data_IF_421806962909
#
_entry.id   IF_421806962909
#
_cell.length_a   1.000
_cell.length_b   1.000
_cell.length_c   1.000
_cell.angle_alpha   90.00
_cell.angle_beta   90.00
_cell.angle_gamma   90.00
#
_symmetry.space_group_name_H-M   'P 1'
#
loop_
_entity.id
_entity.type
_entity.pdbx_description
1 polymer ?
#
# COMPACT_ATOMS: atom_id res chain seq x y z
N UNK A 1 11.16 2.84 -7.11
CA UNK A 1 10.06 1.54 -7.02
C UNK A 1 10.86 0.26 -6.10
N UNK A 2 10.48 -0.56 -5.53
CA UNK A 2 11.27 -1.53 -4.81
C UNK A 2 11.44 -2.41 -5.21
N UNK A 3 11.21 -2.83 -5.98
CA UNK A 3 11.18 -3.88 -7.61
C UNK A 3 12.19 -3.64 -8.97
N UNK A 4 12.70 -2.14 -9.04
CA UNK A 4 13.68 -1.81 -9.85
C UNK A 4 14.94 -2.03 -9.41
N UNK A 5 16.06 -2.57 -10.25
CA UNK A 5 17.43 -2.51 -9.85
C UNK A 5 18.07 -0.96 -10.00
N UNK A 6 19.18 -1.05 -9.31
CA UNK A 6 20.14 -0.10 -9.20
C UNK A 6 19.84 0.73 -7.39
N UNK A 7 19.63 -0.34 -7.07
CA UNK A 7 18.90 0.55 -5.24
C UNK A 7 20.27 0.70 -4.80
N UNK A 8 20.39 1.93 -3.86
CA UNK A 8 21.53 2.10 -2.66
C UNK A 8 20.96 2.65 -1.44
N UNK A 9 21.54 1.72 -0.55
CA UNK A 9 20.70 2.29 0.78
C UNK A 9 22.01 3.54 0.89
N UNK A 10 21.12 4.21 2.06
CA UNK A 10 22.17 5.16 3.13
C UNK A 10 21.77 4.20 4.16
N UNK A 11 22.99 5.13 5.11
CA UNK A 11 23.59 4.43 6.25
C UNK A 11 22.91 4.24 7.15
N UNK A 12 22.50 3.07 8.07
CA UNK A 12 21.07 3.06 9.24
C UNK A 12 21.07 3.81 9.89
N UNK A 13 22.61 4.64 10.10
CA UNK A 13 22.04 6.26 11.20
C UNK A 13 21.43 6.88 10.58
N UNK A 14 21.48 7.47 9.32
CA UNK A 14 20.93 8.51 8.50
C UNK A 14 19.36 8.38 8.55
N UNK A 15 19.08 6.98 8.28
CA UNK A 15 17.29 6.65 8.16
C UNK A 15 16.70 7.00 9.11
N UNK A 16 17.67 6.32 10.60
CA UNK A 16 17.03 6.75 11.52
C UNK A 16 17.09 8.33 11.75
N UNK A 17 18.05 9.35 11.33
CA UNK A 17 17.37 10.90 11.80
C UNK A 17 16.58 11.24 10.97
N UNK A 18 16.25 10.47 9.52
CA UNK A 18 15.06 10.59 8.62
C UNK A 18 13.79 10.47 10.03
N UNK A 19 13.82 9.35 10.11
CA UNK A 19 12.49 8.58 11.29
C UNK A 19 12.26 9.53 11.88
N UNK A 20 13.44 9.92 12.77
CA UNK A 20 13.46 11.50 13.99
C UNK A 20 12.89 12.53 13.34
N UNK A 21 13.60 13.13 12.43
CA UNK A 21 12.83 14.51 11.92
C UNK A 21 11.22 14.25 11.41
N UNK A 22 10.64 13.38 10.67
CA UNK A 22 9.55 12.93 10.33
C UNK A 22 8.29 13.07 11.74
N UNK A 23 8.79 12.42 12.95
CA UNK A 23 8.03 12.50 13.94
C UNK A 23 7.43 13.72 14.61
N UNK A 24 7.87 15.22 14.50
CA UNK A 24 7.50 15.80 14.92
C UNK A 24 6.28 16.75 14.34
N UNK A 25 6.57 16.23 12.93
CA UNK A 25 5.59 16.77 12.05
C UNK A 25 3.68 16.75 12.26
N UNK A 26 3.56 15.33 12.28
CA UNK A 26 2.48 14.52 12.92
C UNK A 26 2.05 15.39 14.89
N UNK A 27 3.13 15.00 15.22
CA UNK A 27 3.04 15.58 16.88
C UNK A 27 2.01 17.26 17.11
N UNK A 28 2.88 17.96 16.04
CA UNK A 28 2.64 19.34 16.08
C UNK A 28 1.15 19.77 15.26
N UNK A 29 1.01 18.55 14.52
CA UNK A 29 -0.61 18.97 13.82
C UNK A 29 -0.85 18.13 14.44
N UNK A 30 -1.00 17.85 15.49
CA UNK A 30 -2.01 17.13 16.33
C UNK A 30 -2.65 15.25 15.68
N UNK A 31 -2.29 15.14 14.91
CA UNK A 31 -3.24 14.36 13.76
C UNK A 31 -2.20 12.94 14.16
N UNK A 32 -2.96 11.77 14.16
CA UNK A 32 -2.55 10.14 14.56
C UNK A 32 -1.99 9.49 13.42
N UNK A 33 -0.95 9.87 12.83
CA UNK A 33 -0.20 9.33 11.84
C UNK A 33 0.64 8.29 11.92
N UNK A 34 0.52 7.49 11.91
CA UNK A 34 1.86 6.46 12.18
C UNK A 34 3.07 6.32 10.68
N UNK A 35 4.15 5.74 11.22
CA UNK A 35 5.24 6.25 11.08
C UNK A 35 5.79 4.79 10.50
N UNK A 36 5.96 4.14 9.40
CA UNK A 36 6.53 3.03 8.89
C UNK A 36 7.96 3.28 8.28
N UNK A 37 9.20 2.40 8.94
CA UNK A 37 10.09 2.45 8.52
C UNK A 37 10.46 1.25 7.66
N UNK A 38 10.63 1.59 6.23
CA UNK A 38 11.06 1.20 5.37
C UNK A 38 12.22 0.69 5.28
N UNK A 39 12.72 -0.90 5.13
CA UNK A 39 14.41 -1.03 4.32
C UNK A 39 14.02 -1.87 2.91
N UNK A 40 14.89 -1.48 1.88
CA UNK A 40 15.53 -2.50 0.23
C UNK A 40 16.60 -3.61 0.41
N UNK A 41 16.85 -3.43 1.90
CA UNK A 41 17.97 -4.57 2.35
C UNK A 41 18.31 -5.48 1.62
N UNK A 42 16.98 -5.96 1.49
CA UNK A 42 17.03 -7.66 0.71
C UNK A 42 17.44 -7.67 -0.62
N UNK A 43 17.06 -6.84 -1.54
CA UNK A 43 17.29 -6.80 -2.87
C UNK A 43 18.40 -5.68 -3.18
N UNK A 44 18.86 -4.81 -2.35
CA UNK A 44 19.73 -3.92 -2.95
C UNK A 44 21.31 -4.17 -3.03
N UNK A 45 22.11 -3.96 -3.66
CA UNK A 45 23.63 -3.97 -4.27
C UNK A 45 24.48 -3.28 -3.52
N UNK A 46 23.97 -2.40 -3.27
CA UNK A 46 24.80 -0.64 -2.96
C UNK A 46 24.27 -0.22 -1.60
N UNK A 47 25.74 0.39 -0.84
CA UNK A 47 25.55 1.52 -0.10
C UNK A 47 26.13 2.89 -0.24
N UNK A 48 25.75 3.89 0.45
CA UNK A 48 26.35 5.20 0.02
C UNK A 48 28.01 5.52 0.59
N UNK A 49 27.52 4.67 2.12
CA UNK A 49 28.93 4.88 3.05
C UNK A 49 28.96 3.99 4.03
N UNK A 50 30.16 3.82 4.36
CA UNK A 50 30.39 2.56 5.31
C UNK A 50 30.56 3.11 7.05
N UNK A 51 30.31 3.97 7.13
CA UNK A 51 30.25 4.91 8.26
C UNK A 51 29.28 4.39 9.78
N UNK A 52 28.82 3.89 9.51
CA UNK A 52 27.50 3.11 10.42
C UNK A 52 28.04 1.68 10.57
N UNK A 53 28.29 1.73 11.91
CA UNK A 53 29.26 0.08 12.35
C UNK A 53 27.96 -1.21 12.25
N UNK A 54 27.03 -0.87 12.01
CA UNK A 54 25.84 -1.31 12.05
C UNK A 54 25.54 -2.19 10.56
N UNK A 55 25.82 -1.03 9.77
CA UNK A 55 26.14 -1.83 8.06
C UNK A 55 27.22 -2.34 7.61
N UNK A 56 28.32 -2.11 7.99
CA UNK A 56 29.79 -2.51 7.93
C UNK A 56 29.74 -4.38 7.75
N UNK A 57 29.18 -4.96 8.67
CA UNK A 57 29.34 -6.53 8.31
C UNK A 57 28.58 -6.95 7.01
N UNK A 58 28.08 -6.54 6.88
CA UNK A 58 27.57 -6.56 5.02
C UNK A 58 27.76 -6.23 3.75
N UNK A 59 29.13 -5.07 4.06
CA UNK A 59 29.81 -4.75 3.15
C UNK A 59 31.06 -5.90 2.32
N UNK A 60 31.37 -5.82 0.89
CA UNK A 60 31.61 -6.81 0.47
C UNK A 60 33.41 -6.25 0.14
N UNK A 61 33.66 -4.67 0.76
CA UNK A 61 34.84 -4.28 0.87
C UNK A 61 35.53 -3.80 -0.42
N UNK A 62 34.70 -3.89 -1.38
CA UNK A 62 34.70 -3.25 -2.47
C UNK A 62 33.92 -1.91 -3.14
N UNK A 63 34.33 -0.94 -4.00
CA UNK A 63 33.28 0.23 -4.39
C UNK A 63 33.05 0.15 -6.09
N UNK A 64 32.08 0.93 -6.16
CA UNK A 64 31.77 1.05 -7.40
C UNK A 64 33.11 2.32 -8.13
N UNK A 65 32.71 2.66 -9.16
CA UNK A 65 33.61 3.62 -10.06
C UNK A 65 32.86 4.84 -9.44
N UNK A 66 31.59 5.13 -9.02
CA UNK A 66 31.17 6.26 -8.30
C UNK A 66 31.17 6.74 -7.26
N UNK A 67 31.50 5.69 -6.31
CA UNK A 67 32.26 5.45 -5.42
C UNK A 67 31.96 4.97 -4.11
N UNK A 68 29.86 4.45 -4.72
CA UNK A 68 29.54 3.63 -3.77
C UNK A 68 30.40 1.99 -3.39
N UNK A 69 29.72 2.17 -2.08
CA UNK A 69 30.15 0.77 -1.55
C UNK A 69 29.23 -0.51 -1.88
N UNK A 70 30.15 -1.64 -2.44
CA UNK A 70 28.93 -2.94 -2.57
C UNK A 70 28.49 -3.65 -1.16
N UNK A 71 27.17 -4.34 -1.11
CA UNK A 71 26.76 -4.90 -0.05
C UNK A 71 27.65 -6.81 -0.50
N UNK A 72 27.39 -7.39 0.17
CA UNK A 72 27.89 -8.89 0.44
C UNK A 72 26.90 -9.37 -0.52
N UNK A 73 26.72 -10.51 -1.62
CA UNK A 73 25.39 -11.31 -1.76
C UNK A 73 25.19 -12.15 -0.41
N UNK A 74 23.77 -12.54 -0.47
CA UNK A 74 22.94 -13.63 0.16
C UNK A 74 22.86 -12.78 1.55
N UNK A 75 23.30 -11.92 1.96
CA UNK A 75 23.05 -11.47 3.37
C UNK A 75 22.08 -10.36 3.41
N UNK A 76 21.13 -10.15 2.24
CA UNK A 76 19.66 -9.03 2.54
C UNK A 76 18.99 -9.28 3.40
N UNK A 77 18.10 -10.49 3.38
CA UNK A 77 17.63 -10.60 4.42
C UNK A 77 17.89 -10.01 5.98
N UNK A 78 19.43 -10.67 6.17
CA UNK A 78 20.00 -10.50 7.85
C UNK A 78 20.35 -9.03 7.76
N UNK A 79 20.57 -8.25 6.58
CA UNK A 79 20.48 -7.26 6.85
C UNK A 79 19.21 -6.16 6.88
N UNK A 80 18.47 -6.81 6.36
CA UNK A 80 16.92 -5.96 7.10
C UNK A 80 16.72 -6.36 8.09
N UNK A 81 16.71 -7.56 8.87
CA UNK A 81 16.62 -7.57 10.23
C UNK A 81 17.41 -6.22 11.00
N UNK A 82 18.74 -6.71 10.56
CA UNK A 82 19.78 -5.37 11.13
C UNK A 82 19.34 -4.10 11.49
N UNK A 83 18.58 -3.68 10.02
CA UNK A 83 18.26 -2.13 9.98
C UNK A 83 16.76 -2.34 10.55
N UNK A 84 15.95 -3.05 10.58
CA UNK A 84 15.06 -3.59 11.12
C UNK A 84 14.73 -2.99 12.63
N UNK A 85 15.72 -4.02 13.31
CA UNK A 85 16.07 -3.76 14.91
C UNK A 85 16.46 -2.27 15.44
N UNK A 86 17.26 -2.17 14.39
CA UNK A 86 17.76 0.00 14.57
C UNK A 86 16.07 0.72 14.40
N UNK A 87 15.71 0.85 13.98
CA UNK A 87 14.25 1.38 13.18
C UNK A 87 13.47 1.41 14.50
N UNK A 88 13.08 -0.05 15.10
CA UNK A 88 12.11 -0.72 15.67
C UNK A 88 11.81 0.53 17.23
N UNK A 89 12.60 1.45 17.41
CA UNK A 89 12.34 2.42 18.24
C UNK A 89 11.82 3.99 17.81
N UNK A 90 12.65 3.89 16.20
CA UNK A 90 12.26 5.19 15.96
C UNK A 90 10.87 5.48 14.98
N UNK A 91 10.18 3.91 14.85
CA UNK A 91 8.91 3.90 13.93
C UNK A 91 7.73 3.07 14.87
N UNK A 92 6.87 3.16 14.17
CA UNK A 92 5.43 2.53 14.53
C UNK A 92 5.19 1.15 14.03
N UNK A 93 5.71 1.26 13.00
CA UNK A 93 5.56 -0.22 11.74
C UNK A 93 6.95 -0.01 11.59
N UNK A 94 7.51 -1.53 11.23
CA UNK A 94 8.58 -2.07 10.11
C UNK A 94 8.32 -2.98 8.95
N UNK A 95 8.87 -2.68 7.63
CA UNK A 95 8.39 -2.87 6.26
C UNK A 95 9.66 -3.56 6.01
N UNK A 96 9.90 -4.95 5.61
CA UNK A 96 10.88 -5.10 4.58
C UNK A 96 10.64 -5.40 3.26
N UNK A 97 10.92 -4.42 2.39
CA UNK A 97 10.78 -4.88 0.89
C UNK A 97 11.25 -6.31 0.50
N UNK A 98 10.57 -6.63 -0.34
CA UNK A 98 10.62 -8.37 -0.57
C UNK A 98 10.64 -8.49 -2.23
N UNK A 99 11.39 -9.32 -2.86
CA UNK A 99 11.65 -9.42 -4.44
C UNK A 99 10.35 -10.44 -4.84
N UNK A 100 10.25 -11.27 -4.55
CA UNK A 100 8.87 -12.23 -4.22
C UNK A 100 8.33 -12.64 -2.80
N UNK A 101 6.98 -12.92 -3.42
CA UNK A 101 6.28 -13.44 -1.96
C UNK A 101 7.16 -14.88 -1.17
N UNK A 102 7.36 -14.70 -0.28
CA UNK A 102 8.03 -15.83 0.35
C UNK A 102 7.69 -15.87 2.14
N UNK A 103 6.61 -16.59 2.73
CA UNK A 103 6.61 -17.31 4.13
C UNK A 103 7.52 -17.26 4.87
N UNK A 104 8.44 -17.91 4.36
CA UNK A 104 10.09 -18.71 5.35
C UNK A 104 10.31 -17.11 5.58
N UNK A 105 10.72 -16.46 4.67
CA UNK A 105 11.74 -15.24 4.93
C UNK A 105 10.56 -14.09 5.34
N UNK A 106 9.84 -13.91 5.64
CA UNK A 106 8.62 -13.12 6.45
C UNK A 106 8.34 -13.30 7.85
N UNK A 107 8.53 -14.78 8.16
CA UNK A 107 8.86 -15.58 9.21
C UNK A 107 10.32 -15.35 9.64
N UNK A 108 11.44 -15.53 9.21
CA UNK A 108 12.67 -15.51 9.69
C UNK A 108 12.59 -13.74 10.11
N UNK A 109 12.23 -12.74 9.28
CA UNK A 109 12.29 -11.69 10.12
C UNK A 109 11.81 -10.99 10.67
N UNK A 110 10.58 -11.36 10.85
CA UNK A 110 8.76 -11.74 12.35
C UNK A 110 10.08 -11.87 13.51
N UNK A 111 10.63 -12.85 13.38
CA UNK A 111 10.99 -13.88 14.56
C UNK A 111 12.27 -13.00 15.19
N UNK A 112 13.46 -12.73 14.10
CA UNK A 112 14.25 -12.07 14.40
C UNK A 112 14.43 -10.40 15.08
N UNK A 113 12.90 -9.68 14.30
CA UNK A 113 12.29 -8.75 15.24
C UNK A 113 11.62 -8.77 16.70
N UNK A 114 11.00 -9.81 16.95
CA UNK A 114 10.26 -10.10 17.49
C UNK A 114 10.78 -10.61 18.86
N UNK A 115 11.92 -11.05 18.41
CA UNK A 115 12.99 -11.95 19.37
C UNK A 115 13.79 -10.58 20.53
N UNK A 116 13.94 -9.51 20.37
CA UNK A 116 14.22 -8.65 20.96
C UNK A 116 12.95 -7.39 21.26
N UNK A 117 11.86 -7.02 19.79
CA UNK A 117 11.04 -6.46 20.12
C UNK A 117 9.82 -7.08 19.90
N UNK A 118 8.98 -7.66 21.27
CA UNK A 118 7.86 -8.54 21.25
C UNK A 118 6.69 -7.73 20.56
N UNK A 119 5.82 -8.14 19.99
CA UNK A 119 4.41 -7.35 19.59
C UNK A 119 4.83 -6.16 18.53
N UNK A 120 6.22 -6.20 17.98
CA UNK A 120 6.47 -4.69 17.20
C UNK A 120 5.11 -5.16 15.70
N UNK A 121 4.79 -3.90 15.53
CA UNK A 121 3.45 -4.08 14.47
C UNK A 121 4.84 -4.29 13.35
N UNK A 122 4.61 -5.16 12.13
CA UNK A 122 4.95 -5.23 10.53
C UNK A 122 3.88 -4.62 9.68
N UNK A 123 4.82 -4.99 8.60
CA UNK A 123 4.07 -4.54 7.51
C UNK A 123 4.03 -5.04 6.09
N UNK A 124 3.75 -5.25 5.17
CA UNK A 124 3.94 -6.28 4.20
C UNK A 124 3.38 -5.69 2.90
N UNK A 125 4.08 -5.57 1.69
CA UNK A 125 3.54 -5.12 0.33
C UNK A 125 3.36 -7.20 -0.57
N UNK A 126 2.07 -6.62 -0.69
CA UNK A 126 1.57 -7.96 -1.49
C UNK A 126 1.79 -6.93 -3.13
N UNK A 127 2.80 -7.02 -3.32
CA UNK A 127 2.69 -6.60 -4.76
C UNK A 127 2.42 -6.93 -6.01
N UNK A 128 2.08 -6.34 -6.79
CA UNK A 128 1.38 -6.51 -8.23
C UNK A 128 2.60 -7.18 -9.16
N UNK A 129 4.00 -6.91 -8.60
CA UNK A 129 4.99 -7.43 -9.36
C UNK A 129 5.33 -8.29 -9.28
N UNK A 130 5.10 -9.01 -8.09
CA UNK A 130 5.13 -10.61 -8.13
C UNK A 130 3.79 -11.64 -8.87
N UNK A 131 4.58 -12.21 -9.99
CA UNK A 131 3.78 -13.09 -10.42
C UNK A 131 3.31 -14.19 -9.74
N UNK A 132 2.20 -13.83 -8.68
CA UNK A 132 1.80 -15.00 -7.35
C UNK A 132 1.95 -16.18 -8.02
N UNK A 133 0.97 -16.62 -9.15
CA UNK A 133 0.40 -18.20 -9.42
C UNK A 133 2.09 -18.95 -9.73
N UNK A 134 3.08 -18.02 -10.86
CA UNK A 134 4.03 -18.50 -10.83
C UNK A 134 4.95 -18.85 -10.04
N UNK A 135 4.86 -18.38 -8.65
CA UNK A 135 5.95 -18.49 -7.53
C UNK A 135 4.92 -19.87 -6.14
N UNK A 136 4.00 -19.75 -6.54
CA UNK A 136 2.83 -20.36 -5.07
C UNK A 136 1.91 -21.07 -5.85
N UNK A 137 1.66 -22.08 -5.06
CA UNK A 137 0.45 -22.93 -5.41
C UNK A 137 -1.04 -21.64 -4.88
N UNK A 138 -1.81 -22.46 -5.23
CA UNK A 138 -3.25 -21.72 -5.03
C UNK A 138 -3.81 -21.67 -3.62
N UNK A 139 -3.17 -22.99 -2.74
CA UNK A 139 -3.45 -23.06 -1.24
C UNK A 139 -3.02 -21.91 -0.54
N UNK A 140 -1.38 -21.81 -0.83
CA UNK A 140 -0.53 -21.08 -0.71
C UNK A 140 -0.80 -19.47 -0.75
N UNK A 141 -1.10 -19.24 -1.71
CA UNK A 141 -1.40 -17.49 -2.10
C UNK A 141 -3.09 -17.33 -1.07
N UNK A 142 -3.92 -18.23 -1.22
CA UNK A 142 -5.41 -18.08 -0.23
C UNK A 142 -5.39 -18.21 1.24
N UNK A 143 -4.24 -18.67 1.29
CA UNK A 143 -3.45 -18.02 2.79
C UNK A 143 -2.66 -17.22 3.67
N UNK A 144 -2.02 -17.27 2.34
CA UNK A 144 -1.01 -16.10 2.46
C UNK A 144 -1.01 -14.77 3.46
N UNK A 145 -2.08 -14.34 3.55
CA UNK A 145 -2.23 -12.81 4.54
C UNK A 145 -2.28 -13.17 5.75
N UNK A 146 -3.27 -14.44 5.66
CA UNK A 146 -3.67 -15.18 7.18
C UNK A 146 -2.35 -15.34 8.06
N UNK A 147 -1.54 -16.15 7.03
CA UNK A 147 0.05 -16.60 7.56
C UNK A 147 0.69 -15.06 8.07
N UNK A 148 1.25 -14.15 7.16
CA UNK A 148 1.71 -13.15 7.41
C UNK A 148 0.70 -12.55 8.85
N UNK A 149 -0.57 -12.32 8.91
CA UNK A 149 -1.28 -11.94 9.78
C UNK A 149 -1.24 -12.57 11.24
N UNK A 150 -0.56 -13.54 10.97
CA UNK A 150 -0.43 -15.22 12.40
C UNK A 150 1.22 -14.27 12.60
N UNK A 151 2.06 -14.13 11.86
CA UNK A 151 3.21 -13.94 12.01
C UNK A 151 3.44 -12.72 12.58
N UNK A 152 2.50 -11.41 12.91
CA UNK A 152 3.19 -10.25 13.32
C UNK A 152 2.35 -8.94 12.03
N UNK A 153 2.39 -9.16 10.74
CA UNK A 153 1.90 -8.33 9.79
C UNK A 153 1.11 -7.70 9.59
N UNK A 154 0.76 -6.69 10.93
CA UNK A 154 -0.74 -6.33 10.87
C UNK A 154 -1.66 -5.64 9.90
N UNK A 155 -0.33 -4.90 8.97
CA UNK A 155 -0.63 -3.74 8.20
C UNK A 155 0.14 -4.79 6.42
N UNK A 156 -0.97 -4.68 6.05
CA UNK A 156 -0.70 -5.65 4.09
C UNK A 156 -1.10 -4.96 3.00
N UNK A 157 -1.23 -4.58 2.35
CA UNK A 157 -1.60 -3.79 1.34
C UNK A 157 -0.95 -4.51 -0.46
N UNK A 158 -1.99 -4.32 -1.46
CA UNK A 158 -2.07 -4.43 -2.44
C UNK A 158 -1.21 -3.33 -3.54
N UNK A 159 -0.03 -2.99 -3.56
CA UNK A 159 0.23 -1.78 -4.19
C UNK A 159 -0.26 -1.59 -5.67
N UNK A 160 -0.94 -1.01 -6.16
CA UNK A 160 -1.34 -0.16 -7.45
C UNK A 160 -2.30 -1.04 -7.60
N UNK A 161 -3.21 -1.88 -6.57
CA UNK A 161 -4.21 -2.74 -7.16
C UNK A 161 -5.32 -1.84 -7.61
N UNK A 162 -5.40 -0.54 -7.16
CA UNK A 162 -7.32 0.35 -7.69
C UNK A 162 -6.14 1.15 -8.93
N UNK A 163 -4.76 1.16 -9.47
CA UNK A 163 -4.52 1.06 -10.90
C UNK A 163 -4.55 0.09 -11.45
N UNK A 164 -4.34 -1.16 -11.16
CA UNK A 164 -4.52 -2.12 -12.44
C UNK A 164 -6.26 -2.60 -12.70
N UNK A 165 -6.87 -2.56 -11.26
CA UNK A 165 -8.27 -2.39 -11.64
C UNK A 165 -9.15 -1.75 -12.44
N UNK A 166 -8.53 -0.20 -12.30
CA UNK A 166 -9.11 0.63 -13.04
C UNK A 166 -8.75 0.80 -14.76
N UNK A 167 -7.44 0.90 -15.09
CA UNK A 167 -7.47 0.47 -16.10
C UNK A 167 -7.38 -0.60 -16.86
N UNK A 168 -7.54 -1.95 -16.54
CA UNK A 168 -7.85 -3.25 -17.01
C UNK A 168 -9.51 -3.09 -17.31
N UNK A 169 -10.24 -2.42 -16.13
CA UNK A 169 -11.89 -2.45 -16.52
C UNK A 169 -12.22 -1.24 -17.84
N UNK A 170 -11.14 -0.24 -17.85
CA UNK A 170 -11.42 0.50 -18.96
C UNK A 170 -10.71 0.25 -20.41
N UNK A 171 -9.65 -0.66 -20.07
CA UNK A 171 -9.25 -1.20 -21.64
C UNK A 171 -10.14 -2.05 -21.82
N UNK A 172 -10.97 -2.89 -21.19
CA UNK A 172 -12.20 -3.59 -21.61
C UNK A 172 -13.43 -3.66 -22.09
N UNK A 173 -13.67 -2.35 -21.48
CA UNK A 173 -14.93 -0.90 -21.97
C UNK A 173 -14.45 -0.57 -23.13
N UNK A 174 -13.12 -0.32 -23.23
CA UNK A 174 -13.15 0.78 -24.86
C UNK A 174 -12.56 -0.12 -25.64
N UNK A 175 -12.44 -1.45 -25.66
CA UNK A 175 -12.02 -2.63 -26.45
C UNK A 175 -13.63 -2.99 -26.90
N UNK A 176 -14.25 -3.64 -25.74
CA UNK A 176 -16.16 -3.96 -26.00
C UNK A 176 -16.88 -2.92 -27.25
N UNK A 177 -16.75 -1.62 -26.22
CA UNK A 177 -17.55 -0.35 -27.40
C UNK A 177 -16.87 -0.44 -28.27
N UNK A 178 -15.63 0.23 -28.61
CA UNK A 178 -14.92 -0.09 -30.21
C UNK A 178 -16.06 -1.13 -31.56
N UNK A 179 -16.29 -1.81 -31.33
CA UNK A 179 -16.85 -3.00 -31.93
C UNK A 179 -18.65 -3.17 -31.21
N UNK A 180 -19.36 -2.70 -30.39
CA UNK A 180 -20.42 -3.48 -30.34
C UNK A 180 -21.38 -1.94 -29.66
N UNK A 181 -20.26 -0.46 -29.38
CA UNK A 181 -21.18 0.10 -28.66
C UNK A 181 -21.45 0.09 -27.54
N UNK A 182 -22.97 1.16 -27.28
CA UNK A 182 -23.53 1.14 -26.02
C UNK A 182 -24.24 -0.38 -25.28
N UNK A 183 -24.12 -1.31 -26.58
CA UNK A 183 -24.08 -2.63 -25.73
C UNK A 183 -23.30 -3.00 -24.98
N UNK A 184 -22.16 -2.86 -25.31
CA UNK A 184 -21.04 -3.25 -24.39
C UNK A 184 -20.82 -2.30 -22.94
N UNK A 185 -21.14 -0.82 -23.34
CA UNK A 185 -21.37 -0.58 -21.41
C UNK A 185 -23.03 -0.76 -21.08
N UNK A 186 -23.60 -0.75 -21.56
CA UNK A 186 -25.08 -1.48 -20.50
C UNK A 186 -24.84 -2.88 -20.38
N UNK A 187 -23.77 -3.54 -20.48
CA UNK A 187 -23.34 -5.38 -19.88
C UNK A 187 -22.37 -4.51 -18.62
N UNK A 188 -21.67 -3.44 -18.62
CA UNK A 188 -21.12 -2.91 -17.31
C UNK A 188 -21.92 -2.08 -16.17
N UNK A 189 -23.09 -1.65 -16.79
CA UNK A 189 -24.21 -1.21 -16.09
C UNK A 189 -24.77 -2.18 -15.51
N UNK A 190 -25.36 -3.54 -15.81
CA UNK A 190 -25.88 -4.45 -15.67
C UNK A 190 -24.97 -5.43 -14.74
N UNK A 191 -23.90 -5.67 -14.84
CA UNK A 191 -22.89 -5.66 -13.82
C UNK A 191 -22.87 -4.98 -12.49
N UNK A 192 -22.95 -3.75 -12.53
CA UNK A 192 -22.77 -2.90 -11.56
C UNK A 192 -23.91 -3.35 -10.95
N UNK A 193 -25.22 -3.03 -11.54
CA UNK A 193 -26.97 -3.33 -10.68
C UNK A 193 -26.76 -4.87 -9.90
N UNK A 194 -26.66 -5.89 -10.51
CA UNK A 194 -25.91 -7.00 -10.19
C UNK A 194 -25.02 -7.26 -9.09
N UNK A 195 -24.47 -6.05 -8.54
CA UNK A 195 -23.43 -6.05 -7.75
C UNK A 195 -23.79 -5.31 -6.36
N UNK A 196 -25.18 -5.09 -6.26
CA UNK A 196 -25.66 -4.33 -5.50
C UNK A 196 -26.05 -5.22 -4.12
N UNK A 197 -26.38 -6.32 -4.83
CA UNK A 197 -26.92 -7.54 -3.78
C UNK A 197 -26.03 -8.03 -3.32
N UNK A 198 -24.36 -7.40 -3.20
CA UNK A 198 -22.60 -7.72 -2.40
C UNK A 198 -22.67 -6.38 -1.55
N UNK A 199 -22.86 -5.24 -1.58
CA UNK A 199 -23.07 -4.09 -1.09
C UNK A 199 -22.68 -2.60 -2.07
N UNK A 200 -22.36 -2.88 -3.38
CA UNK A 200 -21.65 -1.81 -4.21
C UNK A 200 -22.79 -1.41 -4.42
N UNK A 201 -22.50 -0.16 -3.68
CA UNK A 201 -23.33 1.20 -4.02
C UNK A 201 -22.88 2.54 -5.07
N UNK A 202 -21.55 2.35 -5.97
CA UNK A 202 -21.59 3.16 -6.79
C UNK A 202 -22.55 3.47 -8.14
N UNK A 203 -23.41 2.51 -8.53
CA UNK A 203 -24.50 2.79 -9.42
C UNK A 203 -25.24 4.32 -9.00
N UNK A 204 -25.54 4.18 -7.61
CA UNK A 204 -26.20 5.69 -7.30
C UNK A 204 -24.88 6.68 -7.02
N UNK A 205 -24.28 7.37 -8.29
CA UNK A 205 -23.14 7.91 -8.28
C UNK A 205 -23.45 9.51 -7.53
N UNK A 206 -24.50 10.16 -7.84
CA UNK A 206 -24.55 11.63 -7.41
C UNK A 206 -24.48 11.17 -5.56
N UNK A 207 -24.99 9.99 -4.89
CA UNK A 207 -25.21 9.55 -3.71
C UNK A 207 -23.41 9.84 -2.93
N UNK A 208 -22.99 9.25 -4.34
CA UNK A 208 -21.15 9.14 -3.61
C UNK A 208 -20.50 10.29 -3.65
N UNK A 209 -20.80 11.28 -4.61
CA UNK A 209 -19.74 12.53 -4.73
C UNK A 209 -20.52 13.87 -3.57
N UNK A 210 -21.54 13.15 -2.92
CA UNK A 210 -22.22 13.93 -1.97
C UNK A 210 -22.51 15.11 -2.12
N UNK A 211 -23.58 15.67 -3.13
CA UNK A 211 -24.79 15.89 -3.93
C UNK A 211 -25.58 16.71 -2.68
N UNK A 212 -26.15 15.10 -2.31
CA UNK A 212 -26.90 15.32 -1.00
C UNK A 212 -26.88 16.56 0.06
N UNK A 213 -25.34 15.95 0.49
CA UNK A 213 -24.72 17.12 1.16
C UNK A 213 -24.78 18.97 0.96
N UNK A 214 -24.78 19.38 0.07
CA UNK A 214 -24.08 20.04 -0.97
C UNK A 214 -26.07 21.21 -0.98
N UNK A 215 -26.72 20.02 -1.42
CA UNK A 215 -28.20 20.26 -0.89
C UNK A 215 -28.46 20.53 0.29
N UNK A 216 -27.95 20.21 0.98
CA UNK A 216 -28.42 20.40 2.74
C UNK A 216 -27.93 21.70 3.42
N UNK A 217 -26.62 21.57 2.94
CA UNK A 217 -25.50 23.48 2.93
C UNK A 217 -26.60 24.37 1.93
N UNK A 218 -27.07 24.07 0.95
CA UNK A 218 -27.72 25.45 0.28
C UNK A 218 -29.17 25.36 1.18
N UNK A 219 -29.97 24.98 1.66
CA UNK A 219 -31.08 25.11 2.17
C UNK A 219 -30.75 25.62 3.04
N UNK A 220 -29.61 24.71 4.03
CA UNK A 220 -29.80 25.71 5.70
C UNK A 220 -28.93 27.16 5.50
N UNK A 221 -28.43 27.37 4.28
CA UNK A 221 -28.21 29.02 4.24
C UNK A 221 -29.43 29.75 3.68
N UNK A 222 -29.65 29.39 3.40
CA UNK A 222 -30.85 30.37 2.74
C UNK A 222 -32.38 30.41 3.78
N UNK A 223 -32.09 29.44 4.64
CA UNK A 223 -33.58 29.73 5.70
C UNK A 223 -34.30 28.94 5.71
N UNK A 224 -33.85 27.60 5.56
CA UNK A 224 -34.89 26.30 5.31
C UNK A 224 -35.66 26.15 3.48
N UNK A 225 -35.28 27.14 2.44
CA UNK A 225 -36.21 27.14 1.38
C UNK A 225 -34.25 27.53 0.24
N UNK A 226 -34.56 26.14 -0.34
CA UNK A 226 -33.41 26.94 -1.71
C UNK A 226 -34.41 26.61 -2.99
N UNK A 227 -33.97 27.51 -4.12
CA UNK A 227 -34.60 26.85 -5.38
C UNK A 227 -33.74 25.80 -6.32
N UNK A 228 -32.09 25.73 -5.81
CA UNK A 228 -30.96 25.51 -6.23
C UNK A 228 -30.49 24.14 -5.77
N UNK A 229 -31.71 23.43 -5.14
CA UNK A 229 -31.24 22.12 -4.78
C UNK A 229 -31.15 21.29 -6.17
N UNK A 230 -30.37 20.26 -6.17
CA UNK A 230 -30.08 19.71 -7.46
C UNK A 230 -30.70 18.80 -7.76
N UNK A 231 -31.12 18.24 -6.19
CA UNK A 231 -32.01 16.74 -6.23
C UNK A 231 -33.47 16.59 -6.54
N UNK A 232 -33.87 18.07 -6.14
CA UNK A 232 -35.35 18.39 -6.04
C UNK A 232 -35.13 18.49 -8.02
N UNK A 233 -37.17 17.26 -8.04
CA UNK A 233 -37.27 17.21 -9.38
C UNK A 233 -36.61 16.26 -10.19
N UNK A 234 -35.20 15.78 -9.64
CA UNK A 234 -33.96 15.50 -10.72
C UNK A 234 -34.72 14.19 -11.01
N UNK A 235 -34.40 13.35 -12.19
CA UNK A 235 -34.06 11.93 -12.06
C UNK A 235 -32.99 10.99 -11.85
N UNK A 236 -32.41 11.55 -10.89
CA UNK A 236 -31.64 10.85 -10.01
C UNK A 236 -32.21 10.95 -8.70
N UNK A 237 -33.04 11.64 -8.32
CA UNK A 237 -33.62 11.69 -6.90
C UNK A 237 -33.77 10.28 -6.36
N UNK A 238 -34.36 8.82 -7.03
CA UNK A 238 -34.10 7.94 -6.44
C UNK A 238 -32.62 7.19 -5.63
N UNK A 239 -31.73 7.70 -6.29
CA UNK A 239 -30.29 7.34 -5.67
C UNK A 239 -30.16 8.00 -4.30
N UNK A 240 -31.06 8.55 -3.77
CA UNK A 240 -30.83 9.60 -2.46
C UNK A 240 -31.97 8.46 -1.55
N UNK A 241 -33.10 7.93 -1.79
CA UNK A 241 -33.67 7.16 -0.88
C UNK A 241 -33.42 6.13 -0.11
N UNK A 242 -33.10 5.91 1.05
CA UNK A 242 -32.98 5.12 1.65
C UNK A 242 -33.18 3.37 1.51
N UNK A 243 -33.03 2.59 1.14
CA UNK A 243 -33.55 1.18 0.87
C UNK A 243 -34.08 0.64 2.36
N UNK A 244 -35.21 0.23 2.26
CA UNK A 244 -35.89 0.02 3.48
C UNK A 244 -35.08 -1.09 3.96
#
# INVERSE_FOLDING_TARGET
CGHLGGKVLIPTQAAIRNHDAARPAPDICGVPTLLVARTDAESAKLITSDVDERDRPFLAGERTPEGFFRLKDGTGLDHCISRGLAFAEHADLLWFETSHPNLDEARTFAEGIHGRFPGKLLAYNCSPSFNWRAKLDEQTIANFQRELGAMGYKFQFVTLAGFHSLNHGMFELASGYRDRGMAAYSELQQAEFASEAKGYTATRHQREVGTGYFDAVATAISGGQSSTVALKESTEAAQFIAAE
#
